data_IF_175485763800
#
_entry.id   IF_175485763800
#
_cell.length_a   1.000
_cell.length_b   1.000
_cell.length_c   1.000
_cell.angle_alpha   90.00
_cell.angle_beta   90.00
_cell.angle_gamma   90.00
#
_symmetry.space_group_name_H-M   'P 1'
#
loop_
_entity.id
_entity.type
_entity.pdbx_description
1 polymer ?
#
# COMPACT_ATOMS: atom_id res chain seq x y z
N UNK A 1 -12.77 -25.16 -25.40
CA UNK A 1 -12.65 -25.38 -23.33
C UNK A 1 -12.85 -23.62 -23.23
N UNK A 2 -14.21 -23.96 -21.36
CA UNK A 2 -15.02 -22.87 -21.10
C UNK A 2 -14.13 -22.22 -20.13
N UNK A 3 -14.39 -20.91 -20.38
CA UNK A 3 -14.06 -19.94 -18.95
C UNK A 3 -14.57 -20.46 -17.87
N UNK A 4 -14.53 -21.07 -17.26
CA UNK A 4 -14.72 -21.81 -15.95
C UNK A 4 -13.83 -21.48 -15.37
N UNK A 5 -12.47 -22.85 -16.07
CA UNK A 5 -11.01 -23.38 -15.12
C UNK A 5 -10.32 -22.15 -14.87
N UNK A 6 -10.40 -20.47 -15.46
CA UNK A 6 -9.60 -19.43 -14.50
C UNK A 6 -9.92 -18.77 -13.76
N UNK A 7 -11.22 -19.41 -12.60
CA UNK A 7 -11.48 -19.35 -11.28
C UNK A 7 -11.42 -20.15 -10.58
N UNK A 8 -10.24 -20.36 -10.09
CA UNK A 8 -10.17 -21.57 -8.97
C UNK A 8 -8.11 -21.57 -8.69
N UNK A 9 -7.87 -19.95 -7.94
CA UNK A 9 -7.27 -19.83 -6.72
C UNK A 9 -7.07 -18.56 -6.69
N UNK A 10 -8.15 -18.15 -6.47
CA UNK A 10 -8.79 -16.79 -5.21
C UNK A 10 -7.70 -17.05 -4.51
N UNK A 11 -6.33 -16.59 -4.55
CA UNK A 11 -5.69 -16.32 -2.81
C UNK A 11 -5.94 -14.66 -2.54
N UNK A 12 -6.96 -15.49 -1.75
CA UNK A 12 -7.71 -14.21 -0.96
C UNK A 12 -6.19 -13.00 -0.10
N UNK A 13 -6.16 -12.32 -1.14
CA UNK A 13 -5.19 -11.48 -0.60
C UNK A 13 -5.27 -10.43 0.50
N UNK A 14 -4.05 -11.45 1.43
CA UNK A 14 -4.49 -11.36 2.49
C UNK A 14 -3.87 -9.78 3.21
N UNK A 15 -2.50 -9.19 2.81
CA UNK A 15 -1.91 -8.62 2.53
C UNK A 15 -1.46 -7.93 1.43
N UNK A 16 -1.50 -6.58 1.15
CA UNK A 16 -0.45 -6.17 -0.28
C UNK A 16 0.64 -4.89 0.65
N UNK A 17 2.39 -5.12 -0.09
CA UNK A 17 2.44 -4.24 0.05
C UNK A 17 3.19 -3.36 -0.61
N UNK A 18 3.52 -1.99 -1.01
CA UNK A 18 4.08 -1.18 -1.60
C UNK A 18 5.17 -0.70 -1.04
N UNK A 19 6.35 -0.43 -1.58
CA UNK A 19 7.43 0.66 -1.21
C UNK A 19 6.97 2.18 -1.37
N UNK A 20 6.96 3.04 -0.38
CA UNK A 20 6.75 4.75 -0.58
C UNK A 20 8.27 4.90 -1.21
N UNK A 21 9.29 4.63 -0.96
CA UNK A 21 10.61 5.16 -0.88
C UNK A 21 11.64 4.77 -0.35
N UNK A 22 12.40 4.49 -0.84
CA UNK A 22 13.83 3.20 -0.71
C UNK A 22 15.47 4.46 -1.17
N UNK A 23 16.08 4.15 -0.42
CA UNK A 23 17.38 4.45 -0.60
C UNK A 23 18.54 3.90 0.76
N UNK A 24 19.86 4.05 -0.07
CA UNK A 24 20.70 3.90 0.06
C UNK A 24 20.78 2.96 1.75
N UNK A 25 20.40 4.15 2.53
CA UNK A 25 19.89 4.14 4.29
C UNK A 25 18.50 3.26 4.81
N UNK A 26 17.65 3.66 4.03
CA UNK A 26 15.92 3.18 4.58
C UNK A 26 15.18 2.86 3.47
N UNK A 27 14.51 1.82 4.15
CA UNK A 27 13.16 1.63 3.02
C UNK A 27 12.27 2.34 3.65
N UNK A 28 11.08 2.75 2.72
CA UNK A 28 9.52 2.78 3.61
C UNK A 28 8.72 2.02 2.85
N UNK A 29 7.76 1.35 3.68
CA UNK A 29 6.78 0.53 3.18
C UNK A 29 5.38 0.88 3.56
N UNK A 30 4.44 0.68 2.52
CA UNK A 30 3.00 0.73 3.07
C UNK A 30 2.43 -0.44 3.18
N UNK A 31 1.65 -0.79 4.56
CA UNK A 31 1.11 -2.45 4.30
C UNK A 31 -0.36 -2.13 4.13
N UNK A 32 -1.58 -2.48 3.32
CA UNK A 32 -2.63 -2.77 3.66
C UNK A 32 -3.03 -3.93 3.77
N UNK A 33 -3.59 -4.14 4.44
CA UNK A 33 -4.65 -5.25 4.98
C UNK A 33 -6.08 -5.31 5.84
N UNK A 34 -6.66 -6.56 5.66
CA UNK A 34 -8.23 -6.77 5.92
C UNK A 34 -8.13 -6.71 7.36
N UNK A 35 -8.60 -6.43 8.41
CA UNK A 35 -8.86 -6.85 9.60
C UNK A 35 -9.86 -8.09 10.08
N UNK A 36 -10.09 -8.74 10.38
CA UNK A 36 -10.80 -10.04 10.19
C UNK A 36 -11.71 -9.87 11.58
N UNK A 37 -11.70 -9.03 12.08
CA UNK A 37 -12.77 -8.82 13.22
C UNK A 37 -13.55 -7.63 12.62
N UNK A 38 -13.24 -6.86 11.91
CA UNK A 38 -13.39 -5.61 11.40
C UNK A 38 -13.88 -5.60 9.54
N UNK A 39 -14.58 -6.72 9.38
CA UNK A 39 -14.17 -6.58 7.61
C UNK A 39 -14.75 -4.94 6.77
N UNK A 40 -15.38 -4.27 7.48
CA UNK A 40 -15.37 -2.95 6.71
C UNK A 40 -14.50 -1.90 7.13
N UNK A 41 -13.39 -2.23 7.57
CA UNK A 41 -11.99 -1.39 7.73
C UNK A 41 -10.90 -2.61 6.87
N UNK A 42 -10.22 -1.62 6.35
CA UNK A 42 -8.96 -2.00 5.73
C UNK A 42 -8.14 -1.56 7.13
N UNK A 43 -7.08 -2.00 7.60
CA UNK A 43 -5.38 -1.49 8.12
C UNK A 43 -4.50 -0.86 7.19
N UNK A 44 -4.19 0.14 6.94
CA UNK A 44 -2.57 1.07 6.42
C UNK A 44 -1.77 1.17 7.75
N UNK A 45 -0.43 0.32 7.18
CA UNK A 45 0.64 0.40 7.81
C UNK A 45 1.88 1.19 7.31
N UNK A 46 1.96 2.36 7.96
CA UNK A 46 3.98 2.45 7.15
C UNK A 46 4.24 2.10 8.19
N UNK A 47 5.61 1.30 7.77
CA UNK A 47 6.82 0.93 8.58
C UNK A 47 8.24 1.61 7.49
N UNK A 48 9.14 2.02 8.49
CA UNK A 48 10.37 2.61 8.09
C UNK A 48 11.51 1.35 8.57
N UNK A 49 12.69 0.93 7.48
CA UNK A 49 13.30 -0.04 7.71
C UNK A 49 14.69 0.98 7.53
N UNK A 50 15.20 1.20 8.49
CA UNK A 50 16.93 1.73 8.60
C UNK A 50 17.87 0.98 7.90
N UNK A 51 18.44 0.83 7.39
CA UNK A 51 19.59 -0.40 6.77
C UNK A 51 20.99 -0.41 7.35
N UNK A 52 20.98 0.54 7.70
CA UNK A 52 22.07 1.29 8.70
C UNK A 52 22.15 0.92 10.54
N UNK A 53 21.17 0.41 10.41
CA UNK A 53 20.81 -0.26 12.07
C UNK A 53 21.39 -1.54 12.24
N UNK A 54 22.05 -1.37 13.75
CA UNK A 54 22.15 -2.59 14.22
C UNK A 54 21.68 -3.51 14.31
N UNK A 55 20.24 -4.12 14.29
CA UNK A 55 19.18 -5.02 13.28
C UNK A 55 19.10 -4.47 11.96
N UNK A 56 19.38 -4.52 10.99
CA UNK A 56 18.69 -3.68 9.71
C UNK A 56 17.63 -4.79 9.27
N UNK A 57 16.96 -5.43 9.64
CA UNK A 57 15.55 -6.27 9.26
C UNK A 57 14.89 -5.31 10.48
N UNK A 58 14.79 -4.98 11.09
CA UNK A 58 14.23 -3.67 12.19
C UNK A 58 13.17 -3.28 11.60
N UNK A 59 11.99 -3.34 11.34
CA UNK A 59 10.82 -2.15 10.71
C UNK A 59 10.54 -1.67 12.11
N UNK A 60 10.50 -0.06 11.82
CA UNK A 60 9.34 0.44 12.94
C UNK A 60 8.53 1.23 12.25
N UNK A 61 7.19 1.19 13.00
CA UNK A 61 5.95 1.75 12.89
C UNK A 61 6.03 3.08 12.71
N UNK A 62 5.59 3.60 11.71
CA UNK A 62 5.70 5.23 11.56
C UNK A 62 4.82 5.56 11.61
N UNK A 63 3.37 5.08 10.54
CA UNK A 63 2.05 5.74 10.89
C UNK A 63 1.29 4.30 10.97
N UNK A 64 0.12 4.12 11.46
CA UNK A 64 -1.07 3.06 11.47
C UNK A 64 -2.54 4.17 11.19
N UNK A 65 -3.47 3.99 10.52
CA UNK A 65 -4.62 3.63 10.73
C UNK A 65 -5.74 2.92 10.18
N UNK A 66 -6.84 3.12 10.29
CA UNK A 66 -8.21 2.13 9.57
C UNK A 66 -8.63 3.00 8.39
N UNK A 67 -9.18 2.38 8.05
CA UNK A 67 -9.86 3.21 6.37
C UNK A 67 -11.18 2.21 6.17
N UNK A 68 -12.08 2.80 6.03
CA UNK A 68 -13.25 2.03 5.47
C UNK A 68 -13.50 1.92 3.66
N UNK A 69 -13.18 0.26 3.83
CA UNK A 69 -13.33 -0.52 2.64
C UNK A 69 -13.46 0.28 1.19
N UNK A 70 -14.46 0.77 1.69
CA UNK A 70 -15.38 1.76 0.27
C UNK A 70 -14.77 2.94 -0.28
N UNK A 71 -13.64 3.84 1.18
CA UNK A 71 -13.14 4.93 0.98
C UNK A 71 -11.98 4.39 0.14
N UNK A 72 -11.06 3.03 0.57
CA UNK A 72 -10.20 2.74 -0.43
C UNK A 72 -10.37 3.56 -1.93
N UNK A 73 -10.96 2.95 -2.49
CA UNK A 73 -11.42 3.10 -3.94
C UNK A 73 -11.28 4.77 -4.42
N UNK A 74 -12.11 5.54 -3.06
CA UNK A 74 -11.69 6.80 -3.24
C UNK A 74 -10.39 7.24 -3.14
N UNK A 75 -9.38 6.92 -2.34
CA UNK A 75 -8.28 7.10 -1.96
C UNK A 75 -7.51 6.81 -3.39
N UNK A 76 -7.41 5.44 -4.33
CA UNK A 76 -7.14 5.45 -5.09
C UNK A 76 -7.73 6.38 -6.71
N UNK A 77 -8.55 7.27 -6.37
CA UNK A 77 -8.89 8.10 -7.25
C UNK A 77 -8.79 9.30 -6.77
N UNK A 78 -8.17 9.70 -5.72
CA UNK A 78 -7.68 10.71 -5.16
C UNK A 78 -6.13 10.84 -5.89
N UNK A 79 -5.61 9.64 -5.44
CA UNK A 79 -4.18 9.23 -5.95
C UNK A 79 -3.71 9.99 -7.28
N UNK A 80 -5.04 8.99 -8.01
CA UNK A 80 -4.39 9.07 -9.36
C UNK A 80 -4.65 10.75 -9.80
N UNK A 81 -5.97 11.66 -9.56
CA UNK A 81 -5.68 13.07 -9.82
C UNK A 81 -4.76 13.75 -10.06
N UNK A 82 -3.95 13.71 -8.09
CA UNK A 82 -3.22 14.44 -7.97
C UNK A 82 -1.62 13.81 -8.60
N UNK A 83 -1.55 12.50 -9.29
CA UNK A 83 -1.07 12.13 -10.62
C UNK A 83 -0.86 12.81 -11.61
N UNK A 84 -1.76 12.99 -11.84
CA UNK A 84 -2.27 13.79 -13.11
C UNK A 84 -2.14 15.15 -13.24
N UNK A 85 -2.22 15.59 -12.29
CA UNK A 85 -2.09 17.15 -12.08
C UNK A 85 -0.61 17.59 -11.91
N UNK A 86 0.37 16.81 -11.23
CA UNK A 86 1.61 17.16 -10.89
C UNK A 86 2.42 16.42 -12.30
N UNK A 87 1.59 15.94 -12.98
CA UNK A 87 2.62 15.10 -14.79
C UNK A 87 2.27 16.21 -15.90
N UNK A 88 1.05 17.11 -15.14
CA UNK A 88 0.54 18.10 -16.42
C UNK A 88 1.27 19.65 -15.86
N UNK A 89 1.84 19.62 -14.60
CA UNK A 89 2.24 20.97 -14.34
C UNK A 89 4.00 20.39 -14.70
N UNK A 90 4.49 19.99 -14.70
CA UNK A 90 5.69 19.26 -14.55
C UNK A 90 6.09 19.73 -16.11
N UNK A 91 5.26 19.25 -17.57
CA UNK A 91 5.52 19.83 -18.47
C UNK A 91 5.44 21.04 -19.08
N UNK A 92 5.35 22.13 -18.07
CA UNK A 92 5.23 23.35 -18.37
C UNK A 92 6.57 24.29 -17.55
N UNK A 93 7.83 23.53 -17.15
CA UNK A 93 8.88 24.01 -16.75
C UNK A 93 10.28 23.48 -17.85
#
# INVERSE_FOLDING_TARGET
MSIAETLATTDLVTEVECILSASDSYVETLTIKPIPAQPWLTELVIKTQLLTAKNPQEKRVKARCCVDRDRLVELRDALNRYLVEQITKGGQQ
#
